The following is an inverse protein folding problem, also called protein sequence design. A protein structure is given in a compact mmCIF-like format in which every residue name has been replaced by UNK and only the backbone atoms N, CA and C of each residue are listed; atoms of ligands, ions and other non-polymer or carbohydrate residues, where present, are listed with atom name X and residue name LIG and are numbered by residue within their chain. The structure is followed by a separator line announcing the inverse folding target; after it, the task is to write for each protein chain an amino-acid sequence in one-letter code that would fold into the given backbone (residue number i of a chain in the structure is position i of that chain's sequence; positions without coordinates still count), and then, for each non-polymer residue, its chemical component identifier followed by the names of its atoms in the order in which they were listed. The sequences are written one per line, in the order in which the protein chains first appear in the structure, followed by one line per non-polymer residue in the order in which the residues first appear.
data_IF_792679001142
#
_entry.id   IF_792679001142
#
_cell.length_a   1.000
_cell.length_b   1.000
_cell.length_c   1.000
_cell.angle_alpha   90.00
_cell.angle_beta   90.00
_cell.angle_gamma   90.00
#
_symmetry.space_group_name_H-M   'P 1'
#
loop_
_entity.id
_entity.type
_entity.pdbx_description
1 polymer ?
#
# COMPACT_ATOMS: atom_id res chain seq x y z
N UNK A 1 18.34 -3.28 34.97
CA UNK A 1 17.58 -4.35 33.69
C UNK A 1 16.42 -3.92 33.67
N UNK A 2 15.58 -3.59 34.96
CA UNK A 2 13.97 -3.41 35.18
C UNK A 2 13.68 -1.90 34.30
N UNK A 3 14.71 -1.09 34.57
CA UNK A 3 14.70 0.39 34.09
C UNK A 3 14.73 0.66 32.96
N UNK A 4 16.16 0.05 32.20
CA UNK A 4 16.31 0.10 30.82
C UNK A 4 14.89 -0.69 29.93
N UNK A 5 14.86 -1.64 30.60
CA UNK A 5 13.25 -2.57 29.71
C UNK A 5 12.30 -1.08 29.79
N UNK A 6 12.05 -0.67 30.94
CA UNK A 6 10.89 -0.05 30.65
C UNK A 6 10.91 1.11 29.97
N UNK A 7 11.81 2.00 30.05
CA UNK A 7 12.48 2.90 28.83
C UNK A 7 12.33 2.89 27.65
N UNK A 8 12.71 1.42 27.12
CA UNK A 8 12.40 0.96 26.00
C UNK A 8 11.39 0.53 25.21
N UNK A 9 10.33 0.15 26.62
CA UNK A 9 8.78 -0.31 26.21
C UNK A 9 8.31 1.01 25.97
N UNK A 10 8.56 2.31 26.77
CA UNK A 10 8.14 3.78 27.09
C UNK A 10 8.38 4.16 25.41
N UNK A 11 9.24 4.40 25.30
CA UNK A 11 9.47 4.92 23.66
C UNK A 11 8.78 4.40 22.60
N UNK A 12 8.74 2.94 22.91
CA UNK A 12 8.27 1.80 21.98
C UNK A 12 6.66 2.33 21.77
N UNK A 13 6.02 2.73 22.99
CA UNK A 13 4.85 3.15 23.02
C UNK A 13 4.67 4.74 22.38
N UNK A 14 5.51 5.62 22.45
CA UNK A 14 5.43 6.23 21.84
C UNK A 14 5.32 6.69 20.36
N UNK A 15 6.43 5.78 19.79
CA UNK A 15 6.53 5.61 18.80
C UNK A 15 5.20 4.99 18.00
N UNK A 16 4.66 4.37 18.51
CA UNK A 16 3.70 3.20 18.01
C UNK A 16 2.76 4.31 17.74
N UNK A 17 1.97 5.09 18.59
CA UNK A 17 0.78 5.91 18.48
C UNK A 17 1.19 7.14 18.07
N UNK A 18 2.81 7.73 17.38
CA UNK A 18 3.13 8.64 16.35
C UNK A 18 2.80 7.82 15.52
N UNK A 19 3.22 6.53 14.55
CA UNK A 19 2.58 6.03 14.03
C UNK A 19 1.57 5.56 13.43
N UNK A 20 1.16 5.30 14.25
CA UNK A 20 -0.70 5.15 14.30
C UNK A 20 -1.28 6.64 13.93
N UNK A 21 -0.92 7.77 14.58
CA UNK A 21 -1.23 9.02 14.22
C UNK A 21 -1.02 9.61 12.48
N UNK A 22 0.19 9.29 12.41
CA UNK A 22 1.02 9.47 10.60
C UNK A 22 0.34 8.63 9.94
N UNK A 23 0.21 7.40 10.06
CA UNK A 23 -1.04 6.55 9.36
C UNK A 23 -1.90 6.86 8.65
N UNK A 24 -2.79 7.43 9.86
CA UNK A 24 -4.28 8.15 9.79
C UNK A 24 -4.12 9.13 8.67
N UNK A 25 -3.49 10.31 9.33
CA UNK A 25 -3.52 11.42 8.66
C UNK A 25 -2.71 11.26 7.02
N UNK A 26 -1.89 10.30 6.71
CA UNK A 26 -1.72 10.06 5.70
C UNK A 26 -2.73 9.27 4.91
N UNK A 27 -3.60 8.58 5.50
CA UNK A 27 -4.76 8.15 4.71
C UNK A 27 -5.59 8.68 4.60
N UNK A 28 -6.10 10.09 4.92
CA UNK A 28 -6.99 11.28 4.54
C UNK A 28 -6.52 11.54 3.50
N UNK A 29 -4.85 12.27 3.43
CA UNK A 29 -4.19 13.09 2.26
C UNK A 29 -4.51 12.13 1.72
N UNK A 30 -4.27 10.68 1.21
CA UNK A 30 -4.72 9.75 0.24
C UNK A 30 -5.98 9.74 -0.68
N UNK A 31 -6.69 9.73 0.43
CA UNK A 31 -8.38 9.83 0.07
C UNK A 31 -8.71 11.29 -0.89
N UNK A 32 -8.36 12.10 0.11
CA UNK A 32 -8.42 13.23 -0.29
C UNK A 32 -7.73 13.93 -1.81
N UNK A 33 -6.15 13.41 -1.94
CA UNK A 33 -5.70 13.00 -3.95
C UNK A 33 -6.36 12.61 -4.12
N UNK A 34 -6.93 10.79 -4.47
CA UNK A 34 -7.98 10.27 -4.80
C UNK A 34 -8.94 10.92 -5.88
N UNK A 35 -9.65 11.58 -4.49
CA UNK A 35 -11.05 12.35 -4.88
C UNK A 35 -10.39 13.60 -6.15
N UNK A 36 -9.39 14.29 -5.58
CA UNK A 36 -9.07 15.33 -7.11
C UNK A 36 -7.85 14.93 -7.90
N UNK A 37 -8.20 13.50 -8.32
CA UNK A 37 -7.59 12.70 -9.30
C UNK A 37 -8.65 12.61 -9.86
N UNK A 38 -9.63 11.71 -9.65
CA UNK A 38 -10.98 11.77 -9.92
C UNK A 38 -11.66 12.79 -11.13
N UNK A 39 -11.49 14.11 -9.92
CA UNK A 39 -12.04 15.61 -11.17
C UNK A 39 -11.42 15.48 -11.95
N UNK A 40 -9.94 15.67 -11.38
CA UNK A 40 -9.26 15.94 -13.03
C UNK A 40 -8.94 15.17 -14.40
N UNK A 41 -9.06 13.94 -13.99
CA UNK A 41 -9.63 12.92 -14.91
C UNK A 41 -10.86 13.07 -15.39
N UNK A 42 -12.08 13.36 -14.78
CA UNK A 42 -13.17 14.14 -15.36
C UNK A 42 -13.21 15.38 -16.13
N UNK A 43 -12.30 16.49 -15.79
CA UNK A 43 -11.99 17.44 -16.35
C UNK A 43 -11.65 17.16 -17.93
N UNK A 44 -10.26 16.55 -17.69
CA UNK A 44 -9.48 16.04 -18.78
C UNK A 44 -10.41 15.13 -19.95
N UNK A 45 -11.26 14.62 -19.56
CA UNK A 45 -11.92 13.39 -20.24
C UNK A 45 -13.18 14.59 -21.30
N UNK A 46 -13.81 15.14 -20.57
CA UNK A 46 -14.69 16.42 -20.89
C UNK A 46 -14.44 17.18 -21.97
N UNK A 47 -12.85 17.34 -21.84
CA UNK A 47 -12.05 18.39 -22.76
C UNK A 47 -11.59 17.74 -23.78
N UNK A 48 -11.15 16.10 -23.99
CA UNK A 48 -10.56 15.06 -24.76
C UNK A 48 -9.00 15.72 -24.90
N UNK A 49 -8.74 16.01 -23.78
CA UNK A 49 -7.21 16.06 -23.61
C UNK A 49 -6.48 14.78 -23.02
N UNK A 50 -5.42 14.56 -23.50
CA UNK A 50 -4.73 13.16 -23.53
C UNK A 50 -3.76 13.69 -22.61
N UNK A 51 -3.35 14.80 -23.13
CA UNK A 51 -2.29 15.04 -22.70
C UNK A 51 -1.99 16.75 -22.51
N UNK A 52 -1.02 17.11 -21.83
CA UNK A 52 -1.20 18.74 -21.71
C UNK A 52 0.01 19.12 -20.71
N UNK A 53 0.45 20.00 -20.68
CA UNK A 53 1.51 21.19 -20.32
C UNK A 53 0.96 22.25 -19.27
N UNK A 54 0.53 22.31 -17.83
CA UNK A 54 0.48 23.82 -17.27
C UNK A 54 1.01 24.17 -16.52
N UNK A 55 2.00 25.31 -16.60
CA UNK A 55 2.58 25.65 -15.58
C UNK A 55 4.72 24.42 -15.52
N UNK A 56 4.29 24.17 -13.96
CA UNK A 56 5.01 22.51 -13.88
C UNK A 56 4.60 21.40 -13.77
N UNK A 57 3.04 21.53 -14.08
CA UNK A 57 2.94 20.22 -14.24
C UNK A 57 2.51 19.50 -16.06
N UNK A 58 2.68 18.42 -15.47
CA UNK A 58 2.33 17.97 -17.15
C UNK A 58 1.49 16.31 -16.74
N UNK A 59 0.48 16.34 -17.55
CA UNK A 59 -0.25 15.44 -17.52
C UNK A 59 -0.59 14.63 -18.71
N UNK A 60 -0.97 12.66 -18.52
CA UNK A 60 -1.14 11.83 -19.78
C UNK A 60 -2.14 10.98 -19.49
N UNK A 61 -3.37 11.36 -20.09
CA UNK A 61 -3.98 10.00 -19.99
C UNK A 61 -3.48 8.63 -20.92
N UNK A 62 -2.64 7.46 -19.85
CA UNK A 62 -2.17 6.58 -20.86
C UNK A 62 -3.05 5.23 -20.32
N UNK A 63 -3.55 4.19 -21.62
CA UNK A 63 -3.77 3.04 -21.45
C UNK A 63 -2.99 1.66 -21.05
N UNK A 64 -2.56 1.60 -19.79
CA UNK A 64 -1.36 0.52 -19.86
C UNK A 64 -2.08 -0.79 -19.59
N UNK A 65 -1.49 -1.98 -20.55
CA UNK A 65 -2.08 -3.33 -20.11
C UNK A 65 -0.70 -3.78 -19.18
N UNK A 66 -1.31 -4.76 -18.63
CA UNK A 66 -0.13 -5.67 -18.08
C UNK A 66 -0.61 -7.01 -18.04
N UNK A 67 0.45 -7.63 -18.37
CA UNK A 67 0.47 -9.31 -18.25
C UNK A 67 0.31 -9.61 -17.06
N UNK A 68 -0.66 -10.54 -16.48
CA UNK A 68 -0.44 -11.23 -15.00
C UNK A 68 -0.86 -12.61 -15.46
N UNK A 69 0.03 -13.68 -14.33
CA UNK A 69 -0.36 -15.23 -14.24
C UNK A 69 -1.41 -15.03 -13.35
N UNK A 70 -2.16 -16.35 -14.06
CA UNK A 70 -3.69 -16.24 -13.16
C UNK A 70 -3.52 -17.59 -12.30
N UNK A 71 -2.71 -17.30 -11.17
CA UNK A 71 -2.39 -18.54 -10.31
C UNK A 71 -3.71 -19.15 -9.66
N UNK A 72 -4.90 -18.59 -9.84
CA UNK A 72 -6.26 -19.04 -9.42
C UNK A 72 -6.46 -20.41 -10.42
N UNK A 73 -6.80 -20.12 -11.89
CA UNK A 73 -6.89 -20.81 -13.26
C UNK A 73 -5.80 -21.62 -12.90
N UNK A 74 -4.48 -21.72 -12.99
CA UNK A 74 -3.14 -22.52 -12.84
C UNK A 74 -3.33 -23.51 -11.65
N UNK A 75 -4.14 -22.69 -10.61
CA UNK A 75 -4.58 -23.97 -9.48
C UNK A 75 -5.20 -24.93 -9.77
N UNK A 76 -6.39 -24.83 -10.97
CA UNK A 76 -7.24 -25.39 -11.32
C UNK A 76 -7.03 -26.23 -12.11
N UNK A 77 -6.13 -25.62 -13.10
CA UNK A 77 -5.69 -26.87 -14.41
C UNK A 77 -4.64 -27.52 -13.88
N UNK A 78 -3.55 -27.19 -13.36
CA UNK A 78 -2.13 -28.01 -12.72
C UNK A 78 -2.33 -27.94 -11.16
N UNK A 79 -2.95 -28.27 -10.57
CA UNK A 79 -3.37 -28.49 -8.99
C UNK A 79 -1.43 -29.33 -8.44
N UNK A 80 -1.23 -30.20 -9.04
CA UNK A 80 -0.09 -30.88 -8.90
C UNK A 80 1.04 -30.12 -9.11
N UNK A 81 1.30 -29.37 -9.62
CA UNK A 81 2.40 -28.32 -10.27
C UNK A 81 2.61 -27.44 -9.22
N UNK A 82 1.52 -26.29 -8.98
CA UNK A 82 1.05 -25.87 -8.61
C UNK A 82 1.61 -26.19 -6.68
N UNK A 83 1.14 -27.60 -5.95
CA UNK A 83 1.66 -27.98 -4.99
C UNK A 83 3.34 -27.99 -4.89
N UNK A 84 3.79 -28.53 -5.93
CA UNK A 84 5.13 -29.15 -6.06
C UNK A 84 5.94 -27.42 -5.75
N UNK A 85 5.77 -26.32 -5.90
CA UNK A 85 6.52 -25.07 -5.91
C UNK A 85 5.79 -24.66 -4.35
N UNK A 86 5.00 -25.00 -3.27
CA UNK A 86 5.00 -24.28 -1.95
C UNK A 86 5.76 -25.08 -1.11
N UNK A 87 6.70 -24.14 -0.90
CA UNK A 87 7.66 -23.89 -0.01
C UNK A 87 7.48 -23.75 1.73
N UNK A 88 7.57 -24.40 2.51
CA UNK A 88 7.61 -23.06 4.08
C UNK A 88 8.68 -22.30 4.57
N UNK A 89 8.71 -21.38 4.48
CA UNK A 89 10.05 -20.37 5.15
C UNK A 89 9.19 -20.01 6.67
N UNK A 90 10.61 -20.49 7.51
CA UNK A 90 10.47 -19.97 8.86
C UNK A 90 11.19 -18.78 9.29
N UNK A 91 10.73 -17.54 9.89
CA UNK A 91 11.27 -16.68 9.93
C UNK A 91 10.41 -16.09 11.54
N UNK A 92 11.48 -15.29 12.55
CA UNK A 92 11.36 -15.13 13.59
C UNK A 92 10.90 -13.78 13.13
N UNK A 93 9.61 -13.79 13.72
CA UNK A 93 8.86 -11.88 13.78
C UNK A 93 8.82 -11.72 15.32
N UNK A 94 9.10 -10.41 15.80
CA UNK A 94 9.10 -9.51 17.36
C UNK A 94 7.44 -8.91 16.93
N UNK A 95 6.81 -9.55 18.02
CA UNK A 95 5.56 -9.37 18.37
C UNK A 95 6.11 -8.20 19.55
N UNK A 96 5.51 -6.80 20.09
CA UNK A 96 5.41 -6.36 21.19
C UNK A 96 3.67 -5.98 20.89
N UNK A 97 2.76 -6.33 21.44
CA UNK A 97 1.56 -5.99 21.93
C UNK A 97 1.61 -4.92 23.15
N UNK A 98 0.25 -4.01 22.95
CA UNK A 98 -0.02 -3.26 24.33
C UNK A 98 -1.29 -4.31 24.70
N UNK A 99 -1.41 -4.43 26.38
CA UNK A 99 -2.04 -5.61 27.25
C UNK A 99 -3.85 -4.68 26.96
N UNK A 100 -4.56 -5.69 26.33
CA UNK A 100 -6.05 -5.34 26.64
C UNK A 100 -6.36 -4.17 28.09
#
# INVERSE_FOLDING_TARGET
MTNELTTLTDEMIELKDAIARYKFELKQLEKKKEQLDIKLIGVLKENNVNEMNLGHCHFYLKTKQRTAFDQSLFKEEHPTLFEKYYITKESEVFEFKLGA
#
